data_IF_508547195635
#
_entry.id   IF_508547195635
#
_cell.length_a   1.000
_cell.length_b   1.000
_cell.length_c   1.000
_cell.angle_alpha   90.00
_cell.angle_beta   90.00
_cell.angle_gamma   90.00
#
_symmetry.space_group_name_H-M   'P 1'
#
loop_
_entity.id
_entity.type
_entity.pdbx_description
1 polymer ?
#
# COMPACT_ATOMS: atom_id res chain seq x y z
N UNK A 1 14.85 -3.36 19.80
CA UNK A 1 15.60 -4.09 20.45
C UNK A 1 17.16 -4.30 20.42
N UNK A 2 17.99 -3.58 19.39
CA UNK A 2 19.19 -3.40 19.30
C UNK A 2 19.50 -2.41 20.84
N UNK A 3 18.65 -1.20 21.01
CA UNK A 3 18.90 -0.21 22.26
C UNK A 3 18.90 -1.25 23.59
N UNK A 4 17.81 -2.30 23.28
CA UNK A 4 17.28 -3.41 24.42
C UNK A 4 18.24 -4.24 24.98
N UNK A 5 18.88 -4.72 23.91
CA UNK A 5 20.25 -5.66 23.42
C UNK A 5 21.43 -5.06 24.23
N UNK A 6 21.52 -3.88 24.07
CA UNK A 6 22.87 -3.18 24.19
C UNK A 6 22.92 -3.08 25.80
N UNK A 7 21.89 -2.17 26.19
CA UNK A 7 21.57 -1.95 27.48
C UNK A 7 21.62 -3.32 28.57
N UNK A 8 21.22 -4.21 28.07
CA UNK A 8 21.60 -5.62 28.68
C UNK A 8 22.60 -6.31 28.61
N UNK A 9 23.13 -6.23 27.59
CA UNK A 9 24.67 -6.67 27.24
C UNK A 9 25.61 -6.22 28.29
N UNK A 10 25.62 -4.33 28.85
CA UNK A 10 26.62 -3.62 29.44
C UNK A 10 25.92 -4.28 30.47
N UNK A 11 24.81 -4.71 31.34
CA UNK A 11 24.55 -5.09 32.58
C UNK A 11 24.49 -6.16 32.71
N UNK A 12 24.68 -7.00 31.51
CA UNK A 12 25.27 -8.48 31.72
C UNK A 12 26.39 -9.00 31.74
N UNK A 13 27.53 -8.60 31.11
CA UNK A 13 28.96 -8.06 31.53
C UNK A 13 29.47 -7.68 32.46
N UNK A 14 28.55 -6.79 33.42
CA UNK A 14 29.15 -6.60 34.82
C UNK A 14 28.70 -7.42 36.21
N UNK A 15 27.40 -7.82 35.75
CA UNK A 15 26.97 -9.12 36.44
C UNK A 15 27.89 -10.41 36.79
N UNK A 16 27.89 -10.74 35.57
CA UNK A 16 28.96 -11.98 35.34
C UNK A 16 30.75 -11.69 35.37
N UNK A 17 30.87 -10.35 36.28
CA UNK A 17 32.41 -10.61 36.53
C UNK A 17 32.69 -11.05 37.46
N UNK A 18 34.01 -11.86 37.57
CA UNK A 18 34.45 -12.58 38.08
C UNK A 18 34.30 -11.99 40.13
N UNK A 19 34.62 -10.75 40.39
CA UNK A 19 34.36 -10.40 41.77
C UNK A 19 32.55 -10.19 42.27
N UNK A 20 32.29 -10.24 41.47
CA UNK A 20 30.86 -9.98 41.25
C UNK A 20 29.76 -11.66 41.53
N UNK A 21 31.06 -12.67 41.13
CA UNK A 21 30.20 -14.21 41.39
C UNK A 21 31.01 -14.25 42.77
N UNK A 22 32.06 -13.89 42.98
CA UNK A 22 32.81 -14.15 44.75
C UNK A 22 31.62 -13.21 45.93
N UNK A 23 31.26 -12.17 45.33
CA UNK A 23 30.57 -11.52 46.26
C UNK A 23 29.21 -12.45 46.57
N UNK A 24 28.79 -13.13 45.23
CA UNK A 24 27.37 -13.75 45.30
C UNK A 24 27.65 -15.47 46.27
N UNK A 25 28.81 -15.74 46.14
CA UNK A 25 29.45 -16.62 46.84
C UNK A 25 28.72 -16.95 48.65
N UNK A 26 29.97 -15.58 48.48
CA UNK A 26 29.94 -15.12 50.07
C UNK A 26 29.02 -14.84 50.66
N UNK A 27 27.76 -13.81 49.82
CA UNK A 27 26.36 -13.95 50.59
C UNK A 27 25.27 -14.83 50.56
N UNK A 28 25.71 -15.82 49.60
CA UNK A 28 25.12 -17.35 49.97
C UNK A 28 25.94 -18.25 51.21
N UNK A 29 26.73 -17.67 51.46
CA UNK A 29 27.45 -19.00 52.65
C UNK A 29 27.22 -18.14 53.79
N UNK A 30 26.71 -16.69 54.06
CA UNK A 30 26.32 -16.34 55.31
C UNK A 30 24.72 -16.00 54.96
N UNK A 31 24.25 -16.86 54.11
CA UNK A 31 22.26 -16.52 54.50
C UNK A 31 21.54 -15.59 54.36
N UNK A 32 22.15 -14.86 53.53
CA UNK A 32 21.44 -13.36 53.79
C UNK A 32 20.42 -13.28 52.80
N UNK A 33 18.92 -13.28 53.49
CA UNK A 33 17.25 -13.33 52.95
C UNK A 33 17.85 -12.75 51.81
N UNK A 34 18.05 -11.49 51.58
CA UNK A 34 18.47 -10.96 49.88
C UNK A 34 18.83 -11.57 49.10
N UNK A 35 19.83 -12.57 48.82
CA UNK A 35 20.20 -13.34 47.96
C UNK A 35 19.49 -14.44 47.20
N UNK A 36 17.90 -14.89 47.41
CA UNK A 36 17.41 -15.17 46.85
C UNK A 36 16.89 -14.43 45.68
N UNK A 37 16.12 -13.32 46.46
CA UNK A 37 15.65 -12.60 45.50
C UNK A 37 16.61 -11.94 44.51
N UNK A 38 17.77 -11.54 44.68
CA UNK A 38 18.67 -11.31 43.63
C UNK A 38 18.91 -12.30 42.57
N UNK A 39 19.23 -13.44 43.52
CA UNK A 39 19.21 -14.68 42.37
C UNK A 39 18.49 -14.85 40.77
N UNK A 40 16.92 -14.30 42.05
CA UNK A 40 15.42 -14.44 40.99
C UNK A 40 15.93 -13.40 39.93
N UNK A 41 16.34 -12.34 39.86
CA UNK A 41 16.20 -11.41 39.17
C UNK A 41 17.46 -11.75 38.64
N UNK A 42 18.42 -11.54 38.41
CA UNK A 42 19.46 -12.09 38.00
C UNK A 42 19.07 -13.35 36.79
N UNK A 43 18.04 -14.26 36.97
CA UNK A 43 17.56 -15.46 36.18
C UNK A 43 16.91 -14.63 35.12
N UNK A 44 15.88 -13.59 35.94
CA UNK A 44 15.01 -12.79 35.00
C UNK A 44 15.91 -12.02 33.83
N UNK A 45 16.91 -11.43 34.32
CA UNK A 45 17.84 -10.45 33.22
C UNK A 45 18.65 -11.51 32.72
N UNK A 46 19.30 -12.77 32.53
CA UNK A 46 19.87 -13.26 31.49
C UNK A 46 18.72 -14.31 30.54
N UNK A 47 17.41 -14.41 31.39
CA UNK A 47 16.63 -14.61 30.34
C UNK A 47 16.00 -13.62 29.14
N UNK A 48 16.21 -12.46 29.73
CA UNK A 48 15.85 -11.30 28.91
C UNK A 48 16.60 -10.76 27.35
N UNK A 49 18.41 -11.21 28.23
CA UNK A 49 19.37 -11.01 27.40
C UNK A 49 19.21 -12.26 26.08
N UNK A 50 19.19 -12.90 26.84
CA UNK A 50 19.27 -14.09 25.51
C UNK A 50 18.32 -13.85 24.42
N UNK A 51 17.25 -13.71 24.77
CA UNK A 51 15.71 -13.06 24.09
C UNK A 51 16.37 -11.89 23.34
N UNK A 52 16.59 -11.02 24.02
CA UNK A 52 17.20 -9.62 23.20
C UNK A 52 18.15 -9.68 21.99
N UNK A 53 19.25 -10.83 22.86
CA UNK A 53 20.37 -10.81 21.47
C UNK A 53 19.40 -11.64 20.25
N UNK A 54 18.81 -12.68 20.06
CA UNK A 54 18.60 -13.56 19.77
C UNK A 54 17.37 -12.85 18.70
N UNK A 55 16.73 -12.19 19.12
CA UNK A 55 15.81 -11.09 18.69
C UNK A 55 16.68 -10.19 17.36
N UNK A 56 17.84 -9.51 18.02
CA UNK A 56 18.37 -8.41 17.27
C UNK A 56 19.47 -9.49 16.18
N UNK A 57 19.91 -10.44 16.64
CA UNK A 57 20.27 -11.41 15.09
C UNK A 57 19.03 -11.36 14.23
N UNK A 58 18.04 -12.01 14.37
CA UNK A 58 16.86 -12.25 13.43
C UNK A 58 16.63 -11.36 12.83
N UNK A 59 16.46 -9.96 13.56
CA UNK A 59 15.74 -8.70 12.85
C UNK A 59 17.04 -8.35 12.15
N UNK A 60 17.87 -8.27 12.34
CA UNK A 60 19.23 -7.27 11.39
C UNK A 60 19.30 -8.28 9.96
N UNK A 61 19.01 -9.39 10.11
CA UNK A 61 19.03 -10.17 8.59
C UNK A 61 17.29 -9.31 7.43
N UNK A 62 16.96 -8.74 7.46
CA UNK A 62 15.69 -7.66 7.37
C UNK A 62 16.10 -6.16 7.08
N UNK A 63 17.02 -6.16 7.83
CA UNK A 63 17.31 -4.48 8.10
C UNK A 63 17.39 -4.32 6.70
N UNK A 64 18.10 -5.16 5.37
CA UNK A 64 17.89 -4.07 4.11
C UNK A 64 16.27 -3.90 3.06
N UNK A 65 15.83 -4.80 3.81
CA UNK A 65 14.35 -4.88 3.36
C UNK A 65 13.64 -4.26 4.21
N UNK A 66 13.95 -3.42 5.21
CA UNK A 66 13.39 -2.13 5.78
C UNK A 66 13.80 -0.78 5.55
N UNK A 67 15.24 -1.11 4.52
CA UNK A 67 15.79 0.55 4.43
C UNK A 67 14.98 0.35 2.78
N UNK A 68 15.04 -0.55 2.50
CA UNK A 68 13.80 -0.70 0.90
C UNK A 68 12.90 -0.15 0.62
N UNK A 69 11.77 -0.45 2.37
CA UNK A 69 10.69 0.03 2.73
C UNK A 69 10.57 1.52 2.97
N UNK A 70 11.43 1.97 3.56
CA UNK A 70 11.38 3.22 3.98
C UNK A 70 12.29 4.42 2.70
N UNK A 71 13.14 3.85 2.35
CA UNK A 71 14.02 4.86 0.86
C UNK A 71 13.64 4.75 -0.47
N UNK A 72 12.91 3.42 -0.58
CA UNK A 72 12.99 2.88 -1.89
C UNK A 72 11.62 3.48 -2.56
N UNK A 73 11.62 3.30 -3.68
CA UNK A 73 10.89 3.66 -4.56
C UNK A 73 9.35 2.82 -4.95
N UNK A 74 8.80 2.99 -5.23
CA UNK A 74 7.78 1.78 -5.32
C UNK A 74 8.18 0.63 -5.71
N UNK A 75 8.83 0.74 -6.84
CA UNK A 75 8.98 -0.46 -7.66
C UNK A 75 10.34 -1.37 -6.97
N UNK A 76 11.35 -0.59 -6.17
CA UNK A 76 12.17 -0.97 -5.06
C UNK A 76 11.07 -1.67 -4.41
N UNK A 77 9.77 -1.50 -3.63
CA UNK A 77 9.23 -2.31 -2.76
C UNK A 77 8.55 -3.55 -3.20
N UNK A 78 7.87 -3.02 -4.12
CA UNK A 78 6.97 -4.34 -4.97
C UNK A 78 8.14 -5.75 -5.26
N UNK A 79 9.83 -5.13 -5.65
CA UNK A 79 10.63 -6.42 -5.50
C UNK A 79 10.96 -6.55 -4.83
N UNK A 80 11.51 -6.12 -3.26
CA UNK A 80 11.06 -6.38 -1.77
C UNK A 80 9.99 -7.49 -0.97
N UNK A 81 8.87 -7.22 -1.47
CA UNK A 81 7.64 -7.71 -0.76
C UNK A 81 8.51 -9.49 -0.41
N UNK A 82 7.97 -10.36 -1.44
CA UNK A 82 8.59 -11.22 -1.97
C UNK A 82 9.49 -12.06 -0.68
N UNK A 83 11.08 -11.27 -0.89
CA UNK A 83 11.72 -12.48 -0.42
C UNK A 83 12.16 -11.41 1.38
N UNK A 84 11.18 -10.85 1.55
CA UNK A 84 11.06 -9.54 2.72
C UNK A 84 9.81 -11.14 3.73
N UNK A 85 9.43 -11.04 3.00
CA UNK A 85 7.90 -12.27 4.23
C UNK A 85 8.42 -13.27 4.13
N UNK A 86 8.98 -13.80 3.02
CA UNK A 86 9.94 -15.47 3.09
C UNK A 86 10.88 -15.65 4.24
N UNK A 87 12.20 -14.17 4.11
CA UNK A 87 12.48 -14.20 5.27
C UNK A 87 11.76 -14.03 6.73
N UNK A 88 10.44 -13.13 6.93
CA UNK A 88 9.87 -13.20 7.88
C UNK A 88 9.27 -14.66 8.41
N UNK A 89 8.89 -15.83 7.36
CA UNK A 89 8.61 -16.95 7.94
C UNK A 89 9.94 -17.57 7.93
N UNK A 90 10.84 -17.58 7.27
CA UNK A 90 11.78 -18.10 8.24
C UNK A 90 12.31 -17.65 9.85
N UNK A 91 12.47 -16.48 10.23
CA UNK A 91 12.15 -16.17 11.51
C UNK A 91 11.22 -16.41 12.19
N UNK A 92 10.10 -16.87 11.79
CA UNK A 92 9.01 -17.17 12.28
C UNK A 92 9.19 -18.67 12.65
N UNK A 93 9.95 -19.74 11.41
CA UNK A 93 10.15 -21.11 11.80
C UNK A 93 11.24 -21.08 13.05
N UNK A 94 12.41 -20.54 12.92
CA UNK A 94 13.81 -20.66 13.50
C UNK A 94 14.07 -20.11 14.74
N UNK A 95 13.00 -18.71 15.15
CA UNK A 95 13.50 -18.21 16.38
C UNK A 95 12.21 -18.39 17.27
N UNK A 96 13.23 -19.46 18.58
CA UNK A 96 12.26 -19.10 19.76
C UNK A 96 12.00 -18.54 20.53
N UNK A 97 11.98 -16.89 20.38
CA UNK A 97 11.62 -15.87 21.28
C UNK A 97 10.01 -14.76 19.98
N UNK A 98 11.08 -14.96 18.77
CA UNK A 98 10.00 -13.95 17.89
C UNK A 98 9.09 -14.58 16.85
N UNK A 99 8.89 -15.76 17.44
CA UNK A 99 7.57 -16.67 16.62
C UNK A 99 6.20 -16.55 17.63
N UNK A 100 6.10 -15.35 17.98
CA UNK A 100 4.42 -15.49 18.77
C UNK A 100 4.27 -14.37 17.74
N UNK A 101 2.40 -14.43 17.93
CA UNK A 101 2.00 -12.96 17.48
C UNK A 101 2.14 -11.99 18.06
N UNK A 102 2.07 -12.24 19.15
CA UNK A 102 2.15 -10.50 19.84
C UNK A 102 3.57 -10.09 19.48
N UNK A 103 4.16 -10.33 18.86
CA UNK A 103 5.60 -9.82 18.06
C UNK A 103 5.44 -10.01 16.46
N UNK A 104 5.00 -10.85 16.02
CA UNK A 104 5.34 -10.67 14.54
C UNK A 104 3.83 -9.93 13.90
N UNK A 105 2.63 -9.54 14.43
CA UNK A 105 1.42 -9.09 13.97
C UNK A 105 1.60 -8.15 14.14
N UNK A 106 2.09 -7.04 15.18
CA UNK A 106 2.75 -5.91 15.24
C UNK A 106 3.86 -5.33 14.01
N UNK A 107 4.37 -5.87 13.82
CA UNK A 107 5.67 -5.72 12.87
C UNK A 107 5.12 -6.06 11.48
N UNK A 108 4.39 -6.86 11.06
CA UNK A 108 3.43 -6.74 9.76
C UNK A 108 2.57 -6.07 9.64
N UNK A 109 1.78 -5.06 10.86
CA UNK A 109 1.13 -4.08 10.57
C UNK A 109 1.51 -2.93 10.32
N UNK A 110 3.07 -2.64 10.96
CA UNK A 110 4.17 -1.43 11.19
C UNK A 110 4.66 -1.64 9.30
N UNK A 111 4.86 -2.92 8.83
CA UNK A 111 5.43 -2.38 7.41
C UNK A 111 3.92 -2.18 6.65
N UNK A 112 2.96 -3.12 6.45
CA UNK A 112 1.23 -2.62 5.96
C UNK A 112 1.31 -1.18 6.10
N UNK A 113 1.43 -0.06 6.90
CA UNK A 113 1.29 0.65 7.54
C UNK A 113 2.77 1.88 6.74
N UNK A 114 3.72 1.07 6.58
CA UNK A 114 4.66 1.78 5.68
C UNK A 114 4.43 1.96 4.07
N UNK A 115 4.26 0.63 3.33
CA UNK A 115 3.96 0.67 2.04
C UNK A 115 2.78 1.51 2.02
N UNK A 116 1.68 1.28 3.12
CA UNK A 116 0.65 2.39 2.55
C UNK A 116 0.73 3.87 2.13
N UNK A 117 1.82 4.37 3.60
CA UNK A 117 2.19 5.63 3.25
C UNK A 117 2.97 5.76 2.45
N UNK A 118 3.92 4.84 2.06
CA UNK A 118 4.59 4.90 0.83
C UNK A 118 3.80 5.34 -0.64
N UNK A 119 2.80 4.87 -0.34
CA UNK A 119 1.83 4.75 -1.86
C UNK A 119 1.23 6.24 -1.82
N UNK A 120 0.87 6.47 -0.55
CA UNK A 120 0.04 7.71 -0.33
C UNK A 120 1.07 8.89 -0.83
N UNK A 121 1.59 9.12 -0.59
CA UNK A 121 3.13 10.10 -1.23
C UNK A 121 3.31 10.05 -2.60
N UNK A 122 2.85 8.91 -2.96
CA UNK A 122 3.76 8.34 -4.36
C UNK A 122 2.62 9.17 -5.52
N UNK A 123 1.07 9.40 -4.97
CA UNK A 123 -0.09 9.67 -5.67
C UNK A 123 -0.77 11.01 -5.42
N UNK A 124 -0.26 11.62 -6.23
CA UNK A 124 -0.63 13.16 -6.35
C UNK A 124 -2.13 13.76 -6.92
N UNK A 125 -3.29 13.60 -6.33
CA UNK A 125 -4.43 13.62 -7.25
C UNK A 125 -4.61 14.40 -8.56
N UNK A 126 -4.44 16.27 -7.86
CA UNK A 126 -4.43 16.87 -9.08
C UNK A 126 -2.98 17.13 -10.08
N UNK A 127 -1.66 16.21 -9.61
CA UNK A 127 -1.13 16.04 -10.72
C UNK A 127 -1.49 14.58 -11.42
N UNK A 128 -2.17 14.23 -11.36
CA UNK A 128 -2.79 12.78 -12.06
C UNK A 128 -3.58 13.25 -13.43
N UNK A 129 -4.35 13.72 -12.12
CA UNK A 129 -5.73 14.00 -13.38
C UNK A 129 -5.44 15.32 -14.19
N UNK A 130 -4.81 16.37 -13.57
CA UNK A 130 -4.61 17.29 -14.52
C UNK A 130 -2.95 17.88 -15.14
N UNK A 131 -2.07 17.34 -14.21
CA UNK A 131 -0.98 17.72 -15.31
C UNK A 131 0.10 16.53 -16.23
N UNK A 132 -0.64 15.49 -15.58
CA UNK A 132 0.98 14.36 -16.46
C UNK A 132 -0.15 13.83 -17.89
N UNK A 133 0.92 13.68 -18.64
CA UNK A 133 0.48 12.69 -19.92
C UNK A 133 -0.41 11.32 -19.32
N UNK A 134 -0.75 10.45 -19.62
CA UNK A 134 -2.40 9.55 -19.67
C UNK A 134 -0.98 8.33 -19.65
N UNK A 135 -0.13 7.91 -20.07
CA UNK A 135 0.87 7.16 -20.07
C UNK A 135 1.25 7.49 -18.68
N UNK A 136 2.16 8.34 -18.21
CA UNK A 136 2.62 8.59 -17.25
C UNK A 136 1.56 8.43 -15.39
N UNK A 137 0.49 9.24 -15.72
CA UNK A 137 -0.31 9.08 -15.07
C UNK A 137 -0.83 7.07 -14.85
N UNK A 138 -1.51 6.79 -15.89
CA UNK A 138 -1.42 5.14 -15.53
C UNK A 138 -0.46 4.49 -15.06
N UNK A 139 1.05 4.50 -15.49
CA UNK A 139 1.90 4.16 -14.85
C UNK A 139 2.16 4.07 -13.43
N UNK A 140 2.37 5.11 -13.11
CA UNK A 140 2.22 5.64 -11.75
C UNK A 140 1.08 4.76 -11.22
N UNK A 141 0.20 4.77 -11.31
CA UNK A 141 -1.43 4.37 -10.73
C UNK A 141 -0.80 2.93 -10.66
N UNK A 142 -0.80 2.48 -11.43
CA UNK A 142 -0.53 0.98 -12.04
C UNK A 142 0.77 0.50 -10.77
N UNK A 143 1.41 0.94 -11.38
CA UNK A 143 2.84 0.43 -9.89
C UNK A 143 2.21 0.68 -8.14
N UNK A 144 1.54 1.59 -8.23
CA UNK A 144 0.76 1.57 -6.95
C UNK A 144 -0.02 0.35 -6.66
N UNK A 145 -0.91 -0.08 -7.35
CA UNK A 145 -1.79 -1.02 -7.37
C UNK A 145 -0.99 -1.94 -7.11
N UNK A 146 -0.40 -2.47 -8.19
CA UNK A 146 0.85 -3.81 -8.18
C UNK A 146 1.57 -3.57 -6.68
N UNK A 147 1.88 -2.48 -6.29
CA UNK A 147 2.64 -2.73 -4.41
C UNK A 147 1.39 -3.64 -3.69
N UNK A 148 0.50 -2.69 -3.28
CA UNK A 148 -0.87 -3.20 -2.59
C UNK A 148 -1.08 -4.48 -2.75
N UNK A 149 -1.77 -5.19 -3.78
CA UNK A 149 -2.09 -6.32 -4.32
C UNK A 149 -0.88 -7.18 -3.84
N UNK A 150 0.57 -6.63 -4.54
CA UNK A 150 1.41 -7.91 -3.88
C UNK A 150 1.91 -8.16 -2.32
N UNK A 151 1.72 -7.01 -2.34
CA UNK A 151 1.82 -7.16 -0.43
C UNK A 151 0.44 -8.27 -0.08
N UNK A 152 -0.85 -8.59 -0.27
CA UNK A 152 -1.88 -9.10 0.17
C UNK A 152 -1.76 -10.17 -0.36
N UNK A 153 -1.11 -10.45 -1.28
CA UNK A 153 -1.13 -11.43 -2.83
C UNK A 153 0.08 -12.27 -2.11
N UNK A 154 1.04 -12.10 -1.38
CA UNK A 154 2.82 -12.86 -1.04
C UNK A 154 2.01 -12.98 0.22
N UNK A 155 1.02 -12.14 0.86
CA UNK A 155 0.91 -12.12 2.40
C UNK A 155 0.47 -14.00 2.87
N UNK A 156 -0.69 -13.71 1.99
CA UNK A 156 -1.56 -15.29 1.80
C UNK A 156 -0.55 -16.72 1.53
N UNK A 157 0.04 -16.22 0.08
CA UNK A 157 1.16 -17.03 0.00
C UNK A 157 1.90 -18.18 1.09
N UNK A 158 2.37 -17.01 1.44
CA UNK A 158 3.47 -17.25 2.70
C UNK A 158 2.76 -17.87 4.15
N UNK A 159 1.50 -17.29 4.29
CA UNK A 159 0.70 -18.22 5.71
C UNK A 159 -0.15 -19.13 4.74
N UNK A 160 -0.02 -19.81 3.57
CA UNK A 160 -0.34 -20.74 3.39
C UNK A 160 0.58 -22.11 3.66
N UNK A 161 2.24 -21.67 3.20
CA UNK A 161 3.51 -22.06 3.46
C UNK A 161 3.66 -22.61 4.57
N UNK A 162 3.26 -21.41 5.93
CA UNK A 162 3.66 -21.81 7.05
C UNK A 162 2.44 -22.89 8.00
N UNK A 163 1.02 -22.92 7.12
CA UNK A 163 0.38 -23.33 7.43
C UNK A 163 0.75 -25.08 7.19
N UNK A 164 1.44 -25.20 5.91
CA UNK A 164 1.26 -26.61 5.52
C UNK A 164 3.09 -26.63 6.58
N UNK A 165 4.01 -25.90 6.94
CA UNK A 165 5.15 -26.05 7.34
C UNK A 165 4.64 -26.78 9.02
N UNK A 166 3.51 -26.38 9.38
CA UNK A 166 2.92 -26.21 10.70
C UNK A 166 2.22 -27.44 11.23
N UNK A 167 1.29 -28.03 9.76
CA UNK A 167 0.86 -29.66 9.83
C UNK A 167 2.14 -30.39 10.26
N UNK A 168 3.37 -29.81 9.25
CA UNK A 168 4.57 -31.18 9.38
C UNK A 168 4.66 -31.42 10.64
N UNK A 169 4.99 -30.08 11.96
CA UNK A 169 5.91 -29.95 12.64
C UNK A 169 4.96 -29.33 13.99
N UNK A 170 4.13 -29.73 14.09
CA UNK A 170 3.31 -28.90 15.19
C UNK A 170 3.32 -27.91 15.67
N UNK A 171 3.73 -26.66 14.52
CA UNK A 171 4.19 -25.24 14.75
C UNK A 171 3.38 -24.63 15.04
N UNK A 172 2.71 -23.23 15.31
CA UNK A 172 1.50 -22.11 15.43
C UNK A 172 1.99 -21.41 13.99
N UNK A 173 0.38 -21.39 13.23
CA UNK A 173 0.38 -20.63 12.27
C UNK A 173 -0.25 -19.46 12.36
N UNK A 174 -0.16 -18.53 11.17
CA UNK A 174 -0.46 -17.04 11.13
C UNK A 174 -1.70 -16.32 11.38
N UNK A 175 -2.61 -16.92 12.50
CA UNK A 175 -3.62 -16.39 13.13
C UNK A 175 -4.13 -14.98 12.64
N UNK A 176 -3.83 -13.89 11.98
CA UNK A 176 -4.15 -12.25 12.27
C UNK A 176 -4.97 -12.20 11.76
N UNK A 177 -5.74 -11.01 12.64
CA UNK A 177 -6.92 -10.29 11.79
C UNK A 177 -6.64 -9.92 10.59
N UNK A 178 -6.89 -10.08 9.59
CA UNK A 178 -6.65 -9.44 8.03
C UNK A 178 -7.37 -7.89 8.23
N UNK A 179 -7.65 -7.83 9.13
CA UNK A 179 -8.22 -6.36 9.28
C UNK A 179 -7.31 -5.18 8.95
N UNK A 180 -6.47 -5.62 9.64
CA UNK A 180 -5.44 -4.60 10.19
C UNK A 180 -4.52 -4.60 9.48
N UNK A 181 -3.98 -5.92 8.54
CA UNK A 181 -2.72 -5.71 7.50
C UNK A 181 -3.29 -5.29 6.24
N UNK A 182 -4.57 -4.99 6.08
CA UNK A 182 -5.30 -5.04 4.35
C UNK A 182 -6.57 -4.13 4.26
N UNK A 183 -7.18 -3.77 5.06
CA UNK A 183 -8.57 -2.91 5.00
C UNK A 183 -7.98 -1.64 4.54
N UNK A 184 -7.00 -0.57 4.73
CA UNK A 184 -6.45 0.29 4.09
C UNK A 184 -5.51 -0.02 3.09
N UNK A 185 -4.80 -0.82 2.26
CA UNK A 185 -4.43 -1.28 1.37
C UNK A 185 -5.41 -1.36 0.93
N UNK A 186 -6.01 -2.38 0.84
CA UNK A 186 -7.64 -2.51 -0.09
C UNK A 186 -8.04 -1.21 -0.67
N UNK A 187 -8.64 -0.76 0.21
CA UNK A 187 -9.21 0.78 0.13
C UNK A 187 -8.22 1.59 -0.75
N UNK A 188 -7.30 1.50 -0.86
CA UNK A 188 -6.16 2.58 -1.76
C UNK A 188 -6.02 1.92 -2.76
N UNK A 189 -6.04 0.30 -2.87
CA UNK A 189 -6.47 0.23 -4.37
C UNK A 189 -7.61 0.20 -5.56
N UNK A 190 -8.79 -0.12 -4.35
CA UNK A 190 -10.17 0.70 -5.46
C UNK A 190 -9.49 2.56 -5.47
N UNK A 191 -9.22 3.59 -4.55
CA UNK A 191 -8.99 4.61 -4.89
C UNK A 191 -8.55 4.84 -6.37
N UNK A 192 -7.59 3.96 -6.30
CA UNK A 192 -6.33 3.76 -7.31
C UNK A 192 -6.80 3.52 -8.43
N UNK A 193 -7.81 2.27 -8.28
CA UNK A 193 -8.30 1.82 -9.67
C UNK A 193 -9.87 2.56 -9.85
N UNK A 194 -10.15 3.67 -9.40
CA UNK A 194 -11.19 4.84 -9.72
C UNK A 194 -10.40 5.67 -10.04
N UNK A 195 -9.56 6.16 -9.49
CA UNK A 195 -8.54 7.41 -10.62
C UNK A 195 -8.05 6.79 -11.86
N UNK A 196 -7.95 5.26 -11.97
CA UNK A 196 -7.25 5.26 -13.13
C UNK A 196 -8.25 4.81 -14.50
N UNK A 197 -9.29 5.06 -13.88
CA UNK A 197 -10.84 5.33 -14.35
C UNK A 197 -11.39 6.47 -15.16
N UNK A 198 -11.05 7.31 -13.90
CA UNK A 198 -11.06 8.91 -13.97
C UNK A 198 -10.39 9.54 -14.98
N UNK A 199 -8.75 9.39 -15.33
CA UNK A 199 -7.83 9.25 -16.03
C UNK A 199 -7.81 9.20 -17.29
N UNK A 200 -8.45 7.67 -17.59
CA UNK A 200 -8.87 6.85 -18.89
C UNK A 200 -9.84 7.55 -19.60
N UNK A 201 -10.56 7.65 -18.81
CA UNK A 201 -12.35 8.48 -19.52
C UNK A 201 -12.09 10.35 -19.68
N UNK A 202 -11.27 10.63 -19.32
CA UNK A 202 -10.86 12.06 -19.47
C UNK A 202 -10.14 12.10 -20.67
N UNK A 203 -9.12 10.88 -20.61
CA UNK A 203 -8.21 11.37 -22.23
C UNK A 203 -9.33 10.63 -22.88
N UNK A 204 -10.19 10.01 -23.07
CA UNK A 204 -10.80 9.31 -24.12
C UNK A 204 -12.17 10.62 -24.49
N UNK A 205 -12.43 11.41 -23.62
CA UNK A 205 -13.22 12.64 -23.99
C UNK A 205 -12.52 13.36 -24.66
N UNK A 206 -11.35 13.79 -24.21
CA UNK A 206 -10.33 15.11 -24.62
C UNK A 206 -10.06 14.64 -26.49
N UNK A 207 -9.43 13.25 -26.41
CA UNK A 207 -9.52 12.96 -27.72
C UNK A 207 -10.24 12.82 -28.54
N UNK A 208 -11.66 12.26 -28.44
CA UNK A 208 -12.99 12.16 -28.89
C UNK A 208 -13.61 13.23 -29.48
N UNK A 209 -13.29 14.50 -28.42
CA UNK A 209 -13.66 16.11 -28.57
C UNK A 209 -12.80 17.00 -29.19
N UNK A 210 -11.84 15.97 -29.90
CA UNK A 210 -10.47 16.54 -30.63
C UNK A 210 -11.10 17.49 -32.05
N UNK A 211 -9.88 17.65 -33.27
CA UNK A 211 -10.12 18.61 -33.66
C UNK A 211 -11.27 18.06 -34.86
N UNK A 212 -10.79 16.49 -35.44
CA UNK A 212 -11.88 15.36 -35.82
C UNK A 212 -13.60 15.66 -35.84
N UNK A 213 -13.70 15.56 -34.87
CA UNK A 213 -15.21 16.09 -34.44
C UNK A 213 -15.56 17.33 -35.13
N UNK A 214 -14.73 18.08 -34.42
CA UNK A 214 -14.69 19.95 -34.87
C UNK A 214 -15.58 19.77 -36.51
N UNK A 215 -14.94 18.90 -37.03
CA UNK A 215 -14.36 19.47 -38.31
C UNK A 215 -15.85 18.61 -39.09
N UNK A 216 -16.33 17.67 -38.63
CA UNK A 216 -17.20 16.57 -38.68
C UNK A 216 -18.91 17.11 -38.15
N UNK A 217 -18.90 17.66 -37.27
CA UNK A 217 -20.07 18.38 -36.82
C UNK A 217 -20.34 19.98 -37.42
N UNK A 218 -18.91 20.34 -37.44
CA UNK A 218 -19.13 22.19 -37.86
C UNK A 218 -19.51 22.84 -36.80
N UNK A 219 -20.45 22.61 -35.26
CA UNK A 219 -20.85 23.07 -34.79
C UNK A 219 -19.57 22.70 -32.99
N UNK A 220 -18.84 24.20 -33.68
CA UNK A 220 -17.48 24.35 -32.85
C UNK A 220 -18.35 24.65 -31.32
N UNK A 221 -19.02 25.11 -30.98
CA UNK A 221 -19.79 25.76 -29.79
C UNK A 221 -20.46 24.70 -29.13
N UNK A 222 -20.85 23.51 -29.68
CA UNK A 222 -21.64 22.18 -28.95
C UNK A 222 -20.18 21.39 -28.51
N UNK A 223 -19.41 21.53 -29.12
CA UNK A 223 -17.93 20.34 -28.62
C UNK A 223 -17.05 21.74 -27.27
N UNK A 224 -16.99 22.47 -28.00
CA UNK A 224 -16.53 23.61 -26.63
C UNK A 224 -17.34 23.64 -25.32
N UNK A 225 -18.82 23.20 -25.48
CA UNK A 225 -20.08 23.44 -24.31
C UNK A 225 -19.01 21.93 -23.94
N UNK A 226 -19.51 20.97 -24.43
CA UNK A 226 -19.06 19.64 -23.89
C UNK A 226 -17.43 19.49 -22.98
N UNK A 227 -16.92 19.98 -23.81
CA UNK A 227 -15.24 19.94 -23.35
C UNK A 227 -15.52 21.00 -21.82
N UNK A 228 -16.20 22.13 -21.85
CA UNK A 228 -16.09 22.68 -20.62
C UNK A 228 -17.10 21.79 -18.99
N UNK A 229 -18.25 21.01 -20.05
CA UNK A 229 -18.49 19.96 -18.95
C UNK A 229 -17.62 19.16 -18.33
N UNK A 230 -16.37 18.22 -19.07
CA UNK A 230 -16.07 17.05 -18.74
C UNK A 230 -14.42 17.72 -17.64
N UNK A 231 -14.36 19.04 -17.77
CA UNK A 231 -13.45 19.78 -16.93
C UNK A 231 -13.73 20.46 -16.19
N UNK A 232 -15.27 20.89 -16.02
CA UNK A 232 -16.40 21.00 -14.52
C UNK A 232 -16.34 19.77 -14.01
N UNK A 233 -16.69 18.52 -14.21
CA UNK A 233 -16.97 17.38 -13.95
C UNK A 233 -15.30 16.79 -13.19
N UNK A 234 -14.39 17.09 -13.36
CA UNK A 234 -12.75 17.09 -12.74
C UNK A 234 -13.03 18.31 -11.77
N UNK A 235 -13.49 19.52 -11.33
CA UNK A 235 -12.88 20.25 -10.86
C UNK A 235 -13.25 20.20 -9.46
N UNK A 236 -14.41 19.92 -8.70
CA UNK A 236 -14.29 19.29 -7.24
C UNK A 236 -12.91 18.69 -6.78
N UNK A 237 -13.06 17.49 -7.88
CA UNK A 237 -12.20 16.64 -7.27
C UNK A 237 -11.05 16.87 -7.20
N UNK A 238 -9.71 18.12 -8.54
CA UNK A 238 -8.95 19.14 -8.72
C UNK A 238 -8.74 19.94 -7.10
N UNK A 239 -9.61 20.41 -6.59
CA UNK A 239 -9.76 21.13 -5.55
C UNK A 239 -9.67 20.56 -3.76
N UNK A 240 -9.65 19.14 -3.99
CA UNK A 240 -9.66 18.53 -2.73
C UNK A 240 -7.81 18.92 -2.02
N UNK A 241 -7.85 19.37 -0.99
CA UNK A 241 -6.64 19.12 -0.09
C UNK A 241 -6.47 18.10 0.99
N UNK A 242 -7.16 17.02 0.82
CA UNK A 242 -7.05 16.18 2.20
C UNK A 242 -6.79 14.79 1.27
N UNK A 243 -5.98 14.04 1.57
CA UNK A 243 -5.54 13.10 1.28
C UNK A 243 -6.94 12.05 0.67
N UNK A 244 -7.43 11.23 -0.48
CA UNK A 244 -7.93 10.51 -0.90
C UNK A 244 -8.11 9.11 -0.35
N UNK A 245 -6.91 8.89 0.59
CA UNK A 245 -6.23 7.78 0.96
C UNK A 245 -7.10 7.63 2.64
N UNK A 246 -7.53 9.00 3.32
CA UNK A 246 -7.73 9.01 4.69
C UNK A 246 -9.24 8.71 4.69
N UNK A 247 -9.77 7.68 5.82
CA UNK A 247 -11.13 7.28 6.04
C UNK A 247 -11.64 7.72 6.60
N UNK A 248 -11.09 9.01 7.55
CA UNK A 248 -12.37 10.26 8.17
C UNK A 248 -13.25 10.61 6.78
N UNK A 249 -12.88 10.90 5.79
CA UNK A 249 -13.09 11.56 4.53
C UNK A 249 -13.87 10.50 3.28
N UNK A 250 -14.06 9.25 3.94
CA UNK A 250 -14.17 8.52 2.48
C UNK A 250 -16.06 8.23 2.13
N UNK A 251 -16.33 8.74 3.23
CA UNK A 251 -18.13 9.08 2.74
C UNK A 251 -18.02 10.10 1.07
N UNK A 252 -17.07 11.75 1.80
CA UNK A 252 -17.24 12.35 1.06
C UNK A 252 -16.47 12.14 -0.50
N UNK A 253 -15.71 11.64 -0.07
CA UNK A 253 -14.70 10.79 -1.57
C UNK A 253 -15.99 9.81 -2.34
N UNK A 254 -16.37 9.14 -1.90
CA UNK A 254 -17.67 8.44 -2.58
C UNK A 254 -19.02 8.65 -3.27
N UNK A 255 -19.50 10.13 -2.05
CA UNK A 255 -19.83 10.88 -3.02
C UNK A 255 -19.61 11.55 -4.47
N UNK A 256 -17.98 12.29 -4.24
CA UNK A 256 -17.58 12.95 -5.21
C UNK A 256 -17.31 11.87 -6.30
N UNK A 257 -17.32 10.94 -6.03
CA UNK A 257 -17.19 9.57 -6.97
C UNK A 257 -18.18 9.50 -7.69
N UNK A 258 -19.63 9.47 -6.90
CA UNK A 258 -21.20 9.31 -7.24
C UNK A 258 -21.62 10.27 -8.44
N UNK A 259 -21.01 11.58 -8.03
CA UNK A 259 -21.08 12.98 -8.80
C UNK A 259 -20.76 12.51 -10.10
N UNK A 260 -19.29 12.56 -9.95
CA UNK A 260 -18.26 12.42 -11.25
C UNK A 260 -19.09 11.29 -12.31
N UNK A 261 -19.42 10.83 -11.53
CA UNK A 261 -20.17 9.06 -12.42
C UNK A 261 -21.12 9.79 -13.23
N UNK A 262 -22.46 10.21 -12.30
CA UNK A 262 -23.39 11.18 -12.93
C UNK A 262 -23.56 11.89 -14.08
N UNK A 263 -22.45 12.77 -13.79
CA UNK A 263 -21.81 14.08 -14.28
C UNK A 263 -21.47 13.33 -15.85
N UNK A 264 -20.24 12.08 -15.67
CA UNK A 264 -19.72 11.17 -17.09
C UNK A 264 -21.09 10.56 -18.06
N UNK A 265 -21.80 9.78 -17.12
CA UNK A 265 -22.94 9.22 -18.08
C UNK A 265 -24.15 10.55 -18.61
N UNK A 266 -24.19 11.79 -18.22
CA UNK A 266 -24.92 12.66 -18.85
C UNK A 266 -24.11 13.81 -20.10
N UNK A 267 -22.70 13.39 -19.72
CA UNK A 267 -22.33 13.63 -20.98
C UNK A 267 -21.88 13.05 -22.24
N UNK A 268 -21.33 11.56 -21.73
CA UNK A 268 -21.86 10.30 -22.87
C UNK A 268 -23.69 10.35 -23.57
N UNK A 269 -24.38 10.72 -22.92
CA UNK A 269 -25.51 10.93 -23.50
C UNK A 269 -25.82 11.83 -24.62
N UNK A 270 -25.40 13.23 -23.64
CA UNK A 270 -24.72 13.86 -24.70
C UNK A 270 -23.81 13.66 -26.25
N UNK A 271 -22.59 13.44 -25.40
CA UNK A 271 -22.21 12.97 -26.93
C UNK A 271 -22.65 12.38 -28.14
N UNK A 272 -23.50 11.27 -27.67
CA UNK A 272 -24.48 10.33 -28.50
C UNK A 272 -24.91 10.80 -29.49
N UNK A 273 -25.81 11.97 -27.94
CA UNK A 273 -27.01 13.12 -29.05
C UNK A 273 -26.32 13.95 -30.28
N UNK A 274 -25.10 14.54 -29.90
CA UNK A 274 -24.16 15.29 -31.02
C UNK A 274 -24.04 14.14 -31.98
N UNK A 275 -23.65 13.32 -32.18
CA UNK A 275 -23.06 12.44 -32.97
C UNK A 275 -24.48 11.63 -33.71
N UNK A 276 -25.95 11.55 -33.01
CA UNK A 276 -26.92 11.14 -34.32
C UNK A 276 -27.48 12.38 -34.43
N UNK A 277 -27.44 13.60 -34.33
CA UNK A 277 -27.47 15.13 -34.92
C UNK A 277 -26.65 15.21 -36.25
N UNK A 278 -25.85 15.13 -35.61
CA UNK A 278 -24.08 14.97 -37.17
C UNK A 278 -24.91 14.21 -38.15
N UNK A 279 -25.15 12.92 -38.23
CA UNK A 279 -25.78 12.31 -38.90
C UNK A 279 -27.60 12.33 -39.92
N UNK A 280 -27.78 13.61 -39.24
CA UNK A 280 -29.22 13.53 -39.71
C UNK A 280 -29.19 14.99 -40.38
N UNK A 281 -28.16 15.72 -39.54
CA UNK A 281 -27.89 17.28 -40.60
C UNK A 281 -26.74 17.19 -41.48
N UNK A 282 -25.63 16.57 -41.72
CA UNK A 282 -24.98 16.43 -42.74
C UNK A 282 -25.97 15.64 -43.85
N UNK A 283 -26.12 16.28 -44.84
CA UNK A 283 -26.33 14.72 -45.96
C UNK A 283 -24.83 14.02 -46.23
N UNK A 284 -24.69 13.29 -45.46
CA UNK A 284 -23.37 12.37 -45.85
C UNK A 284 -23.89 11.89 -47.31
N UNK A 285 -23.45 12.63 -48.39
CA UNK A 285 -24.05 12.06 -49.72
C UNK A 285 -23.26 10.90 -50.11
N UNK A 286 -22.41 10.23 -49.47
CA UNK A 286 -21.79 8.76 -49.67
C UNK A 286 -21.59 7.89 -48.41
N UNK A 287 -22.29 6.40 -48.31
CA UNK A 287 -21.67 6.03 -47.24
C UNK A 287 -20.20 5.51 -46.55
N UNK A 288 -19.43 5.99 -47.47
CA UNK A 288 -18.15 5.94 -47.23
C UNK A 288 -18.13 6.93 -46.02
N UNK A 289 -17.96 8.46 -46.51
CA UNK A 289 -17.47 9.00 -45.12
C UNK A 289 -18.66 8.95 -43.99
N UNK A 290 -19.17 8.54 -44.24
CA UNK A 290 -20.40 7.66 -43.02
C UNK A 290 -19.43 6.53 -42.55
N UNK A 291 -19.09 5.80 -42.80
CA UNK A 291 -18.34 4.90 -42.69
C UNK A 291 -16.98 5.49 -42.30
N UNK A 292 -15.95 6.05 -42.55
CA UNK A 292 -15.11 6.73 -42.38
C UNK A 292 -15.11 7.32 -40.91
N UNK A 293 -16.24 7.99 -40.75
CA UNK A 293 -16.44 9.33 -39.67
C UNK A 293 -17.08 7.58 -38.55
N UNK A 294 -17.58 6.60 -38.93
CA UNK A 294 -17.61 5.84 -37.79
C UNK A 294 -16.27 4.68 -37.52
N UNK A 295 -15.31 4.88 -38.00
CA UNK A 295 -14.02 4.41 -37.93
C UNK A 295 -13.26 5.16 -36.86
N UNK A 296 -13.53 6.31 -37.32
CA UNK A 296 -12.67 7.42 -36.07
C UNK A 296 -13.44 7.78 -35.32
N UNK A 297 -14.89 6.69 -34.98
CA UNK A 297 -15.01 6.74 -33.60
C UNK A 297 -15.17 4.99 -32.60
N UNK A 298 -14.41 4.10 -33.63
CA UNK A 298 -13.79 3.50 -32.47
C UNK A 298 -12.58 3.33 -31.42
#
# INVERSE_FOLDING_TARGET
>A
WKDGNATLSALYEQITMPNIRVYIRVLETAEVPAIENFKKQLSILMKRYVEAKDNVKFLSTLERHFKNLESGKLRVIFDTIPSMLDSLRMVWIISRHYNREERMNPLLQLIAKQIAGKVERAIDVQKILGQYPEKQAMEKLSIAIDVLEKWQSTYENVKRQIGEDAQNSGMDQWNFEKKYLFDKTNYMTEACRTLSSMVKTSYQFRNFLGKELQNVTGDSAAIEKVRKEVNNSLAPILKIKWSIFDEDYDKMWEQMQGRYKNSVTAIEERCNALIDESFKKEKLESAEEAFELLEKFK
#
